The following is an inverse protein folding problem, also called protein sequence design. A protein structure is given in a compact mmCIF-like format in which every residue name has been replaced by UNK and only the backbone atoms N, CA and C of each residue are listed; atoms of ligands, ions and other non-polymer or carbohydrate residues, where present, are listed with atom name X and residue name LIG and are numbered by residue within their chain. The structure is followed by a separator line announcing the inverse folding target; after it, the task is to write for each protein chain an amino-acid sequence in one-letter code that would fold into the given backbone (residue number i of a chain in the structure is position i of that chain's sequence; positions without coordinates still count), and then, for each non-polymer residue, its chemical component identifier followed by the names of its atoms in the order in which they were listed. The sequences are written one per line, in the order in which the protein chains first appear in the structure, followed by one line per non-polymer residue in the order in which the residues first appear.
data_IF_655151776886
#
_entry.id   IF_655151776886
#
_cell.length_a   1.000
_cell.length_b   1.000
_cell.length_c   1.000
_cell.angle_alpha   90.00
_cell.angle_beta   90.00
_cell.angle_gamma   90.00
#
_symmetry.space_group_name_H-M   'P 1'
#
loop_
_entity.id
_entity.type
_entity.pdbx_description
1 polymer ?
#
# COMPACT_ATOMS: atom_id res chain seq x y z
N UNK A 1 -27.50 -9.60 10.03
CA UNK A 1 -27.25 -8.66 8.88
C UNK A 1 -27.08 -9.87 8.02
N UNK A 2 -27.70 -9.43 7.08
CA UNK A 2 -27.70 -10.68 5.48
C UNK A 2 -27.17 -10.07 4.69
N UNK A 3 -26.28 -11.19 4.40
CA UNK A 3 -24.98 -10.77 3.29
C UNK A 3 -25.75 -10.04 2.00
N UNK A 4 -25.41 -9.00 1.33
CA UNK A 4 -25.73 -8.32 0.14
C UNK A 4 -25.60 -8.75 -0.86
N UNK A 5 -26.16 -8.71 -1.78
CA UNK A 5 -26.19 -9.20 -3.61
C UNK A 5 -25.57 -8.08 -3.93
N UNK A 6 -25.21 -8.40 -5.41
CA UNK A 6 -24.97 -7.84 -6.10
C UNK A 6 -25.74 -6.41 -7.00
N UNK A 7 -27.70 -6.91 -6.18
CA UNK A 7 -28.59 -5.80 -6.93
C UNK A 7 -28.33 -4.23 -6.78
N UNK A 8 -27.43 -4.08 -5.53
CA UNK A 8 -27.37 -2.46 -5.87
C UNK A 8 -26.64 -2.05 -6.98
N UNK A 9 -25.62 -2.58 -7.54
CA UNK A 9 -25.12 -2.43 -8.78
C UNK A 9 -26.06 -2.57 -9.81
N UNK A 10 -26.79 -3.02 -10.08
CA UNK A 10 -28.00 -3.62 -11.37
C UNK A 10 -27.53 -4.70 -12.40
N UNK A 11 -28.22 -4.77 -13.27
CA UNK A 11 -28.27 -6.22 -13.95
C UNK A 11 -26.76 -5.88 -14.69
N UNK A 12 -26.87 -4.51 -15.59
CA UNK A 12 -25.47 -4.15 -16.55
C UNK A 12 -24.31 -4.62 -15.78
N UNK A 13 -23.99 -4.35 -14.58
CA UNK A 13 -22.92 -4.40 -13.76
C UNK A 13 -22.63 -6.03 -13.40
N UNK A 14 -23.83 -6.76 -13.14
CA UNK A 14 -23.95 -8.24 -13.08
C UNK A 14 -23.13 -8.85 -14.63
N UNK A 15 -23.57 -8.52 -15.55
CA UNK A 15 -23.26 -8.55 -16.88
C UNK A 15 -22.07 -8.87 -17.72
N UNK A 16 -21.59 -7.51 -16.69
CA UNK A 16 -20.11 -7.48 -17.15
C UNK A 16 -19.07 -7.86 -16.39
N UNK A 17 -19.33 -8.20 -15.17
CA UNK A 17 -18.70 -9.32 -14.29
C UNK A 17 -18.92 -10.40 -14.08
N UNK A 18 -19.77 -11.41 -14.91
CA UNK A 18 -20.11 -12.28 -15.79
C UNK A 18 -18.78 -12.65 -16.82
N UNK A 19 -19.26 -11.70 -17.84
CA UNK A 19 -18.46 -11.17 -18.96
C UNK A 19 -16.52 -11.58 -18.57
N UNK A 20 -16.50 -10.75 -17.81
CA UNK A 20 -15.09 -10.83 -17.26
C UNK A 20 -14.45 -12.12 -16.61
N UNK A 21 -15.91 -13.20 -15.76
CA UNK A 21 -15.41 -14.32 -15.46
C UNK A 21 -14.98 -15.10 -16.33
N UNK A 22 -15.62 -15.08 -17.39
CA UNK A 22 -15.79 -16.12 -18.58
C UNK A 22 -14.65 -15.74 -19.79
N UNK A 23 -13.94 -14.51 -19.42
CA UNK A 23 -13.10 -14.32 -20.53
C UNK A 23 -11.93 -13.69 -20.08
N UNK A 24 -11.67 -13.38 -19.11
CA UNK A 24 -10.62 -12.80 -18.19
C UNK A 24 -9.98 -14.28 -17.71
N UNK A 25 -8.68 -15.11 -17.56
CA UNK A 25 -8.49 -15.92 -17.00
C UNK A 25 -7.67 -15.18 -15.69
N UNK A 26 -6.90 -14.14 -15.85
CA UNK A 26 -6.51 -13.34 -14.67
C UNK A 26 -7.50 -12.57 -13.75
N UNK A 27 -8.49 -12.45 -14.23
CA UNK A 27 -9.60 -11.98 -12.89
C UNK A 27 -10.22 -12.96 -12.57
N UNK A 28 -10.20 -14.05 -13.29
CA UNK A 28 -11.11 -15.32 -12.44
C UNK A 28 -9.78 -16.00 -11.24
N UNK A 29 -8.77 -15.79 -11.65
CA UNK A 29 -7.46 -16.10 -10.89
C UNK A 29 -7.45 -15.54 -9.26
N UNK A 30 -8.21 -14.27 -9.78
CA UNK A 30 -7.98 -12.84 -8.95
C UNK A 30 -9.04 -13.41 -7.65
N UNK A 31 -10.20 -13.52 -8.09
CA UNK A 31 -11.14 -13.60 -7.41
C UNK A 31 -11.77 -15.25 -7.17
N UNK A 32 -11.25 -15.96 -7.45
CA UNK A 32 -11.54 -17.36 -7.20
C UNK A 32 -12.01 -17.62 -5.71
N UNK A 33 -10.89 -17.59 -4.90
CA UNK A 33 -10.93 -17.49 -3.17
C UNK A 33 -12.40 -16.86 -2.96
N UNK A 34 -12.65 -15.97 -3.32
CA UNK A 34 -13.71 -15.06 -2.55
C UNK A 34 -14.89 -14.58 -3.54
N UNK A 35 -15.24 -15.48 -4.96
CA UNK A 35 -15.80 -15.77 -5.88
C UNK A 35 -16.94 -16.68 -5.23
N UNK A 36 -18.59 -16.18 -4.69
CA UNK A 36 -19.56 -17.11 -4.50
C UNK A 36 -20.53 -16.67 -5.49
N UNK A 37 -21.49 -17.57 -5.38
CA UNK A 37 -22.76 -17.57 -6.64
C UNK A 37 -24.37 -17.04 -6.08
N UNK A 38 -24.00 -17.12 -4.50
CA UNK A 38 -25.13 -16.21 -3.44
C UNK A 38 -25.11 -14.22 -3.80
N UNK A 39 -23.69 -13.96 -4.57
CA UNK A 39 -23.34 -12.66 -4.40
C UNK A 39 -24.39 -12.42 -6.01
N UNK A 40 -25.18 -12.85 -6.64
CA UNK A 40 -25.75 -13.05 -7.85
C UNK A 40 -27.03 -13.02 -7.59
N UNK A 41 -28.22 -12.27 -8.13
CA UNK A 41 -29.74 -12.09 -8.04
C UNK A 41 -30.41 -13.03 -9.06
N UNK A 42 -29.97 -13.48 -9.76
CA UNK A 42 -30.83 -14.58 -11.05
C UNK A 42 -30.41 -15.76 -10.74
N UNK A 43 -31.18 -16.77 -10.96
CA UNK A 43 -30.49 -18.25 -11.04
C UNK A 43 -30.12 -18.67 -12.22
N UNK A 44 -30.19 -17.94 -12.94
CA UNK A 44 -29.11 -18.34 -14.63
C UNK A 44 -27.81 -17.42 -14.21
N UNK A 45 -27.73 -16.32 -13.34
CA UNK A 45 -26.57 -15.89 -12.67
C UNK A 45 -25.31 -16.91 -11.82
N UNK A 46 -26.36 -17.47 -10.79
CA UNK A 46 -25.61 -18.44 -9.80
C UNK A 46 -25.12 -19.43 -10.83
N UNK A 47 -25.99 -19.72 -11.25
CA UNK A 47 -25.92 -21.48 -12.62
C UNK A 47 -24.51 -20.79 -13.24
N UNK A 48 -24.58 -20.10 -14.26
CA UNK A 48 -23.04 -19.68 -14.47
C UNK A 48 -21.78 -19.47 -13.91
N UNK A 49 -22.04 -18.85 -12.54
CA UNK A 49 -20.94 -18.52 -11.78
C UNK A 49 -20.60 -20.05 -10.84
N UNK A 50 -21.44 -20.81 -10.72
CA UNK A 50 -21.49 -22.35 -9.83
C UNK A 50 -20.38 -22.88 -11.20
N UNK A 51 -20.90 -22.63 -12.44
CA UNK A 51 -20.33 -23.88 -13.46
C UNK A 51 -18.90 -23.33 -13.93
N UNK A 52 -18.56 -22.08 -13.95
CA UNK A 52 -16.98 -21.39 -13.73
C UNK A 52 -16.51 -21.99 -12.79
N UNK A 53 -16.91 -21.79 -11.55
CA UNK A 53 -16.02 -22.33 -10.50
C UNK A 53 -15.87 -23.93 -10.57
N UNK A 54 -16.78 -24.18 -10.39
CA UNK A 54 -17.01 -25.87 -10.61
C UNK A 54 -15.40 -26.31 -12.03
N UNK A 55 -15.60 -25.92 -12.45
CA UNK A 55 -14.34 -26.19 -13.92
C UNK A 55 -13.34 -25.81 -13.66
N UNK A 56 -13.02 -24.28 -12.83
CA UNK A 56 -11.85 -23.89 -12.67
C UNK A 56 -11.29 -24.86 -11.91
N UNK A 57 -11.84 -25.18 -10.13
CA UNK A 57 -11.48 -25.88 -9.29
C UNK A 57 -11.28 -27.21 -10.03
N UNK A 58 -11.82 -27.98 -11.41
CA UNK A 58 -11.06 -29.20 -11.45
C UNK A 58 -9.98 -28.98 -12.46
N UNK A 59 -10.18 -28.16 -13.38
CA UNK A 59 -9.44 -28.13 -14.59
C UNK A 59 -8.34 -26.59 -14.59
N UNK A 60 -8.30 -25.83 -13.47
CA UNK A 60 -7.61 -24.72 -13.49
C UNK A 60 -7.66 -23.66 -14.59
N UNK A 61 -8.79 -24.21 -15.58
CA UNK A 61 -8.47 -23.07 -16.11
C UNK A 61 -9.92 -22.20 -16.90
N UNK A 62 -10.19 -21.09 -17.75
CA UNK A 62 -11.25 -20.72 -18.25
C UNK A 62 -12.19 -21.67 -18.67
N UNK A 63 -13.51 -21.73 -18.49
CA UNK A 63 -14.50 -22.49 -18.79
C UNK A 63 -14.88 -22.31 -20.53
N UNK A 64 -15.10 -22.86 -21.09
CA UNK A 64 -15.24 -22.32 -22.87
C UNK A 64 -16.40 -22.71 -22.93
N UNK A 65 -17.24 -21.87 -24.31
CA UNK A 65 -18.47 -21.99 -25.04
C UNK A 65 -18.78 -23.40 -24.97
N UNK A 66 -17.96 -24.16 -25.20
CA UNK A 66 -18.03 -25.63 -26.50
C UNK A 66 -18.35 -26.22 -24.92
N UNK A 67 -17.76 -26.10 -23.64
CA UNK A 67 -18.12 -26.89 -22.60
C UNK A 67 -19.45 -26.39 -21.87
N UNK A 68 -19.71 -25.09 -22.01
CA UNK A 68 -21.11 -24.54 -21.28
C UNK A 68 -22.28 -25.33 -22.09
N UNK A 69 -22.18 -25.82 -23.21
CA UNK A 69 -23.16 -25.98 -24.35
C UNK A 69 -23.17 -27.53 -23.53
N UNK A 70 -22.30 -28.28 -23.37
CA UNK A 70 -22.52 -29.56 -23.06
C UNK A 70 -23.45 -29.65 -21.52
N UNK A 71 -22.84 -28.72 -20.95
CA UNK A 71 -23.37 -28.55 -19.79
C UNK A 71 -24.53 -28.21 -19.62
N UNK A 72 -25.38 -27.22 -20.53
CA UNK A 72 -26.96 -26.53 -20.85
C UNK A 72 -27.44 -27.71 -20.72
N UNK A 73 -27.41 -28.71 -21.70
CA UNK A 73 -27.51 -30.17 -22.08
C UNK A 73 -28.06 -31.10 -20.77
N UNK A 74 -27.78 -31.15 -19.98
CA UNK A 74 -28.01 -31.58 -18.63
C UNK A 74 -28.65 -30.94 -17.72
N UNK A 75 -29.30 -29.50 -18.36
CA UNK A 75 -30.30 -28.70 -17.64
C UNK A 75 -32.01 -28.92 -17.87
N UNK A 76 -32.82 -29.65 -17.25
CA UNK A 76 -34.12 -30.43 -17.36
C UNK A 76 -34.79 -29.10 -17.10
N UNK A 77 -34.88 -27.94 -16.65
CA UNK A 77 -35.35 -27.05 -17.07
C UNK A 77 -35.64 -26.52 -17.90
N UNK A 78 -36.28 -26.55 -18.67
CA UNK A 78 -36.24 -25.13 -20.73
C UNK A 78 -36.37 -24.23 -20.51
N UNK A 79 -37.19 -23.73 -18.82
CA UNK A 79 -37.18 -22.04 -18.94
C UNK A 79 -35.78 -21.38 -18.16
N UNK A 80 -34.76 -22.18 -17.77
CA UNK A 80 -33.76 -21.97 -17.28
C UNK A 80 -32.95 -22.10 -18.26
N UNK A 81 -32.83 -22.64 -19.32
CA UNK A 81 -32.17 -23.07 -20.41
C UNK A 81 -32.11 -21.75 -21.26
N UNK A 82 -33.33 -21.28 -21.57
CA UNK A 82 -33.84 -20.14 -22.57
C UNK A 82 -32.89 -18.88 -21.64
N UNK A 83 -33.31 -18.32 -20.20
CA UNK A 83 -32.86 -17.38 -19.47
C UNK A 83 -30.51 -17.91 -19.56
N UNK A 84 -30.16 -18.72 -19.37
CA UNK A 84 -29.00 -18.97 -19.77
C UNK A 84 -28.37 -18.69 -20.80
N UNK A 85 -29.14 -19.17 -21.79
CA UNK A 85 -28.78 -19.00 -23.32
C UNK A 85 -28.73 -16.86 -23.39
N UNK A 86 -29.48 -16.26 -23.18
CA UNK A 86 -30.29 -15.22 -23.17
C UNK A 86 -28.49 -14.53 -22.32
N UNK A 87 -28.70 -14.56 -20.96
CA UNK A 87 -27.99 -14.09 -20.22
C UNK A 87 -26.35 -14.37 -20.17
N UNK A 88 -25.68 -15.16 -21.15
CA UNK A 88 -24.44 -15.95 -21.73
C UNK A 88 -24.46 -15.17 -22.82
N UNK A 89 -25.23 -15.11 -23.82
CA UNK A 89 -25.19 -14.13 -25.07
C UNK A 89 -25.04 -12.59 -24.75
N UNK A 90 -25.65 -11.94 -23.57
CA UNK A 90 -25.67 -10.76 -23.19
C UNK A 90 -24.31 -10.41 -22.14
N UNK A 91 -23.49 -11.16 -21.77
CA UNK A 91 -22.49 -11.11 -20.90
C UNK A 91 -21.24 -10.93 -22.13
N UNK A 92 -21.19 -12.04 -22.72
CA UNK A 92 -19.93 -11.73 -23.96
C UNK A 92 -20.47 -10.35 -24.88
N UNK A 93 -21.54 -10.36 -24.96
CA UNK A 93 -21.60 -8.65 -25.76
C UNK A 93 -21.64 -7.41 -25.07
N UNK A 94 -21.54 -7.51 -23.77
CA UNK A 94 -21.37 -6.72 -22.80
C UNK A 94 -19.79 -5.54 -22.82
N UNK A 95 -20.13 -4.25 -22.69
CA UNK A 95 -19.19 -3.44 -23.15
C UNK A 95 -17.89 -3.50 -22.38
N UNK A 96 -16.88 -3.37 -23.30
CA UNK A 96 -15.30 -3.50 -22.56
C UNK A 96 -14.99 -1.85 -22.14
N UNK A 97 -15.79 -1.01 -22.23
CA UNK A 97 -14.73 0.44 -21.87
C UNK A 97 -14.55 0.55 -20.39
N UNK A 98 -15.79 0.06 -19.44
CA UNK A 98 -14.96 0.06 -18.02
C UNK A 98 -14.92 -1.27 -17.28
N UNK A 99 -14.12 -2.37 -17.82
CA UNK A 99 -13.76 -3.67 -17.43
C UNK A 99 -12.71 -3.46 -16.33
N UNK A 100 -12.16 -2.82 -16.31
CA UNK A 100 -11.20 -2.32 -14.83
C UNK A 100 -11.83 -1.85 -13.64
N UNK A 101 -12.87 -0.83 -14.09
CA UNK A 101 -13.76 -0.27 -13.04
C UNK A 101 -14.34 -1.61 -12.16
N UNK A 102 -14.99 -2.51 -13.08
CA UNK A 102 -16.11 -3.17 -12.79
C UNK A 102 -15.22 -4.61 -11.73
N UNK A 103 -14.61 -4.70 -12.46
CA UNK A 103 -13.43 -5.92 -11.79
C UNK A 103 -12.53 -5.38 -10.45
N UNK A 104 -12.08 -4.37 -10.33
CA UNK A 104 -12.16 -3.65 -8.87
C UNK A 104 -12.71 -3.55 -8.05
N UNK A 105 -14.57 -2.57 -8.29
CA UNK A 105 -15.51 -2.70 -7.67
C UNK A 105 -16.26 -4.65 -6.99
N UNK A 106 -16.22 -5.36 -7.84
CA UNK A 106 -16.68 -6.27 -8.04
C UNK A 106 -15.60 -6.92 -6.33
N UNK A 107 -14.62 -6.96 -7.02
CA UNK A 107 -13.33 -7.71 -5.80
C UNK A 107 -13.30 -6.75 -4.34
N UNK A 108 -13.56 -5.37 -4.66
CA UNK A 108 -13.56 -4.75 -3.37
C UNK A 108 -14.93 -5.37 -2.72
N UNK A 109 -15.97 -5.41 -3.41
CA UNK A 109 -17.61 -5.61 -3.11
C UNK A 109 -17.06 -7.59 -2.40
N UNK A 110 -16.60 -8.21 -3.08
CA UNK A 110 -16.26 -9.67 -2.29
C UNK A 110 -15.41 -9.84 -0.99
N UNK A 111 -14.27 -8.87 -0.96
CA UNK A 111 -13.85 -8.29 0.00
C UNK A 111 -14.38 -7.76 1.30
N UNK A 112 -15.43 -7.27 1.06
CA UNK A 112 -15.99 -6.80 2.09
C UNK A 112 -17.09 -7.71 2.43
N UNK A 113 -17.56 -8.37 1.45
CA UNK A 113 -18.18 -9.27 2.17
C UNK A 113 -17.71 -10.68 2.95
N UNK A 114 -16.66 -10.97 2.32
CA UNK A 114 -16.02 -12.16 3.17
C UNK A 114 -15.15 -11.30 4.98
N UNK A 115 -14.94 -10.35 4.77
CA UNK A 115 -15.19 -9.18 6.23
C UNK A 115 -16.12 -9.28 7.26
N UNK A 116 -16.96 -9.16 6.51
CA UNK A 116 -18.51 -9.05 7.29
C UNK A 116 -18.92 -10.48 7.91
N UNK A 117 -18.77 -11.25 6.85
CA UNK A 117 -18.73 -12.84 7.23
C UNK A 117 -17.96 -13.44 8.15
N UNK A 118 -16.92 -12.84 8.60
CA UNK A 118 -15.79 -12.92 9.49
C UNK A 118 -15.98 -12.72 10.56
N UNK A 119 -16.67 -11.42 10.93
CA UNK A 119 -16.73 -10.66 11.73
C UNK A 119 -18.13 -11.17 12.19
N UNK A 120 -19.23 -11.57 11.68
CA UNK A 120 -20.24 -12.27 12.09
C UNK A 120 -20.18 -13.33 12.97
N UNK A 121 -19.33 -14.50 12.77
CA UNK A 121 -18.99 -15.50 12.98
C UNK A 121 -18.02 -15.87 13.63
N UNK A 122 -17.20 -14.59 13.60
CA UNK A 122 -16.48 -14.27 15.44
C UNK A 122 -17.18 -13.68 16.14
N UNK A 123 -18.61 -13.33 16.38
CA UNK A 123 -19.41 -13.09 17.36
C UNK A 123 -19.71 -14.37 17.99
N UNK A 124 -19.48 -15.30 17.30
CA UNK A 124 -20.48 -16.69 18.01
C UNK A 124 -19.03 -17.69 18.48
N UNK A 125 -17.68 -17.58 17.60
CA UNK A 125 -16.48 -17.85 18.49
C UNK A 125 -16.23 -17.08 19.96
N UNK A 126 -16.55 -15.80 19.60
CA UNK A 126 -16.80 -15.37 21.24
C UNK A 126 -17.23 -15.51 22.60
N UNK A 127 -18.04 -16.31 22.33
CA UNK A 127 -19.12 -16.75 23.02
C UNK A 127 -18.77 -18.28 23.84
N UNK A 128 -17.78 -18.65 23.01
CA UNK A 128 -17.05 -19.82 22.97
C UNK A 128 -15.65 -19.49 23.55
N UNK A 129 -15.31 -18.62 23.66
CA UNK A 129 -13.86 -18.04 24.15
C UNK A 129 -12.96 -18.41 22.73
N UNK A 130 -12.84 -18.64 21.71
CA UNK A 130 -12.23 -19.30 21.05
C UNK A 130 -11.81 -17.88 20.02
N UNK A 131 -10.48 -17.62 21.12
CA UNK A 131 -9.83 -16.35 20.35
C UNK A 131 -8.92 -16.68 19.29
N UNK A 132 -8.61 -17.66 18.97
CA UNK A 132 -7.58 -18.27 17.97
C UNK A 132 -8.48 -18.54 16.91
N UNK A 133 -9.44 -19.32 16.95
CA UNK A 133 -10.35 -19.13 15.43
C UNK A 133 -10.79 -17.78 15.28
N UNK A 134 -10.73 -16.81 15.58
CA UNK A 134 -11.30 -15.29 15.71
C UNK A 134 -10.21 -14.54 14.97
N UNK A 135 -9.22 -15.37 15.20
CA UNK A 135 -7.88 -14.51 14.49
C UNK A 135 -7.52 -15.39 13.43
N UNK A 136 -7.78 -16.49 13.25
CA UNK A 136 -7.42 -16.70 12.15
C UNK A 136 -8.89 -16.90 10.83
N UNK A 137 -9.84 -16.78 11.16
CA UNK A 137 -10.77 -16.18 10.33
C UNK A 137 -10.88 -14.91 9.80
N UNK A 138 -10.10 -13.71 10.87
CA UNK A 138 -10.01 -12.82 10.60
C UNK A 138 -8.72 -12.27 9.27
N UNK A 139 -8.01 -13.15 9.79
CA UNK A 139 -6.65 -13.24 9.19
C UNK A 139 -7.13 -14.00 7.49
N UNK A 140 -7.57 -14.69 7.54
CA UNK A 140 -8.05 -15.41 6.27
C UNK A 140 -8.84 -14.35 5.58
N UNK A 141 -9.95 -14.15 6.13
CA UNK A 141 -10.80 -12.59 4.96
C UNK A 141 -9.97 -11.34 4.99
N UNK A 142 -9.04 -10.73 5.88
CA UNK A 142 -8.12 -10.22 5.22
C UNK A 142 -6.91 -10.13 3.72
N UNK A 143 -6.97 -11.74 3.88
CA UNK A 143 -5.62 -12.15 2.52
C UNK A 143 -7.05 -12.35 1.62
N UNK A 144 -8.26 -13.26 1.62
CA UNK A 144 -8.95 -13.17 0.45
C UNK A 144 -8.95 -12.46 -0.23
N UNK A 145 -9.08 -12.60 -1.83
CA UNK A 145 -8.75 -11.41 -3.25
C UNK A 145 -7.65 -10.61 -2.94
N UNK A 146 -6.40 -11.09 -2.24
CA UNK A 146 -5.48 -10.34 -2.18
C UNK A 146 -4.42 -10.75 -4.17
N UNK A 147 -4.20 -9.68 -4.55
CA UNK A 147 -3.75 -9.45 -5.57
C UNK A 147 -2.52 -10.76 -6.17
N UNK A 148 -3.27 -11.83 -6.84
CA UNK A 148 -2.45 -13.21 -6.88
C UNK A 148 -1.23 -12.48 -8.18
N UNK A 149 -0.31 -11.24 -8.32
CA UNK A 149 0.25 -11.02 -9.32
C UNK A 149 0.98 -11.79 -8.57
N UNK A 150 1.65 -12.68 -10.38
CA UNK A 150 2.51 -13.55 -10.39
C UNK A 150 4.09 -12.97 -10.70
N UNK A 151 4.72 -11.81 -10.30
CA UNK A 151 5.25 -10.61 -10.66
C UNK A 151 5.48 -10.51 -12.14
N UNK A 152 6.71 -10.02 -12.49
CA UNK A 152 7.15 -9.64 -13.72
C UNK A 152 7.65 -11.30 -14.58
N UNK A 153 7.40 -11.50 -15.82
CA UNK A 153 7.32 -12.46 -16.30
C UNK A 153 8.34 -12.21 -17.49
N UNK A 154 9.68 -12.72 -17.00
CA UNK A 154 10.75 -11.87 -17.74
C UNK A 154 11.07 -12.05 -18.59
N UNK A 155 10.59 -13.10 -19.70
CA UNK A 155 10.85 -13.61 -20.74
C UNK A 155 9.37 -13.21 -21.97
N UNK A 156 8.50 -12.35 -21.38
CA UNK A 156 7.32 -11.86 -22.07
C UNK A 156 7.27 -10.15 -21.89
N UNK A 157 7.51 -9.97 -21.04
CA UNK A 157 7.09 -8.36 -20.42
C UNK A 157 8.01 -7.61 -20.63
N UNK A 158 9.21 -7.76 -21.32
CA UNK A 158 10.38 -7.07 -21.83
C UNK A 158 10.67 -5.82 -22.09
N UNK A 159 9.04 -5.60 -22.84
CA UNK A 159 8.89 -3.93 -22.86
C UNK A 159 8.53 -3.02 -22.00
N UNK A 160 8.36 -3.78 -21.14
CA UNK A 160 7.53 -2.88 -19.99
C UNK A 160 9.02 -2.70 -18.91
N UNK A 161 9.95 -3.34 -18.80
CA UNK A 161 11.17 -3.43 -18.28
C UNK A 161 12.21 -1.79 -18.95
N UNK A 162 11.82 -1.67 -20.09
CA UNK A 162 12.53 -0.24 -20.68
C UNK A 162 11.54 1.17 -21.02
N UNK A 163 9.94 0.74 -20.44
CA UNK A 163 8.73 2.12 -20.67
C UNK A 163 9.34 3.03 -19.45
N UNK A 164 10.34 2.69 -18.65
CA UNK A 164 10.57 3.70 -17.11
C UNK A 164 12.02 4.49 -17.40
N UNK A 165 12.14 5.14 -18.47
CA UNK A 165 13.63 5.88 -18.44
C UNK A 165 14.11 6.56 -17.74
N UNK A 166 12.77 7.42 -17.03
CA UNK A 166 13.34 7.66 -15.82
C UNK A 166 12.41 7.78 -14.21
N UNK A 167 13.71 7.73 -13.44
CA UNK A 167 13.28 7.02 -11.80
C UNK A 167 13.24 8.93 -11.44
N UNK A 168 12.36 8.98 -10.91
CA UNK A 168 12.25 10.64 -10.68
C UNK A 168 12.98 10.36 -8.94
N UNK A 169 14.27 10.84 -8.81
CA UNK A 169 14.84 11.26 -7.86
C UNK A 169 15.14 12.29 -6.70
N UNK A 170 15.20 12.18 -5.32
CA UNK A 170 15.38 13.38 -4.80
C UNK A 170 17.28 13.38 -4.21
N UNK A 171 18.08 14.68 -4.83
CA UNK A 171 19.25 14.34 -5.17
C UNK A 171 19.88 14.77 -3.60
N UNK A 172 21.00 14.12 -3.01
CA UNK A 172 21.77 14.44 -1.48
C UNK A 172 22.65 16.24 -1.69
N UNK A 173 23.20 16.46 -0.67
CA UNK A 173 24.46 17.71 -1.19
C UNK A 173 25.49 16.98 -1.64
N UNK A 174 25.57 15.45 -1.90
CA UNK A 174 27.10 14.83 -2.58
C UNK A 174 26.73 14.68 -3.74
N UNK A 175 27.58 15.32 -4.88
CA UNK A 175 27.47 15.11 -6.47
C UNK A 175 28.00 13.67 -6.42
N UNK A 176 28.94 13.37 -5.93
CA UNK A 176 30.03 11.89 -5.99
C UNK A 176 29.00 10.84 -5.44
N UNK A 177 27.83 11.03 -4.44
CA UNK A 177 26.97 10.37 -3.64
C UNK A 177 25.96 9.99 -4.61
N UNK A 178 25.78 10.91 -5.36
CA UNK A 178 24.29 11.17 -6.59
C UNK A 178 24.48 10.14 -7.57
N UNK A 179 25.62 10.61 -7.76
CA UNK A 179 26.32 9.58 -9.24
C UNK A 179 26.43 8.28 -8.95
N UNK A 180 27.08 7.79 -7.93
CA UNK A 180 26.65 6.19 -7.87
C UNK A 180 25.44 5.52 -7.00
N UNK A 181 24.47 6.54 -6.61
CA UNK A 181 23.42 5.98 -6.68
C UNK A 181 21.77 6.65 -7.80
N UNK A 182 22.40 6.55 -9.02
CA UNK A 182 21.94 7.53 -10.12
C UNK A 182 20.62 8.34 -9.98
N UNK A 183 21.50 9.56 -9.31
CA UNK A 183 20.94 11.05 -9.53
C UNK A 183 20.02 11.38 -7.83
N UNK A 184 20.30 10.26 -6.98
CA UNK A 184 19.45 10.29 -5.84
C UNK A 184 18.43 9.38 -4.83
N UNK A 185 17.44 9.44 -4.32
CA UNK A 185 16.99 8.41 -3.56
C UNK A 185 15.48 8.36 -4.34
N UNK A 186 14.93 7.72 -4.31
CA UNK A 186 14.23 7.31 -5.87
C UNK A 186 12.48 6.58 -5.03
N UNK A 187 11.47 6.41 -5.27
CA UNK A 187 9.88 5.76 -4.63
C UNK A 187 10.64 4.55 -4.27
N UNK A 188 9.87 4.28 -3.17
CA UNK A 188 9.70 3.28 -2.66
C UNK A 188 11.45 3.41 -1.80
N UNK A 189 12.74 3.78 -1.94
CA UNK A 189 13.82 3.62 -1.25
C UNK A 189 13.73 3.92 0.28
N UNK A 190 14.51 3.03 1.09
CA UNK A 190 14.54 3.26 2.67
C UNK A 190 16.11 3.60 2.75
N UNK A 191 16.98 4.34 3.02
CA UNK A 191 18.00 4.90 3.12
C UNK A 191 18.34 5.08 5.03
N UNK A 192 19.66 4.64 5.33
CA UNK A 192 19.97 4.57 6.87
C UNK A 192 21.32 4.94 6.74
N UNK A 193 21.30 6.42 7.84
CA UNK A 193 22.46 6.69 8.05
C UNK A 193 23.30 6.39 9.43
N UNK A 194 24.02 5.55 9.01
CA UNK A 194 24.80 4.72 10.23
C UNK A 194 26.43 5.99 11.22
N UNK A 195 26.02 5.79 12.12
CA UNK A 195 27.15 6.51 13.17
C UNK A 195 27.29 6.40 14.25
N UNK A 196 28.07 6.28 15.00
CA UNK A 196 28.21 6.89 16.42
C UNK A 196 27.62 7.91 17.30
N UNK A 197 27.04 7.80 18.34
CA UNK A 197 26.45 8.97 19.12
C UNK A 197 27.41 10.14 18.78
N UNK A 198 26.74 11.27 18.63
CA UNK A 198 27.59 12.57 18.29
C UNK A 198 27.79 12.84 16.98
N UNK A 199 28.00 11.63 16.14
CA UNK A 199 28.83 11.55 14.54
C UNK A 199 28.05 12.32 14.00
N UNK A 200 26.93 13.19 14.06
CA UNK A 200 26.14 13.88 13.11
C UNK A 200 25.13 13.41 12.38
N UNK A 201 25.01 12.32 12.60
CA UNK A 201 23.74 12.10 11.64
C UNK A 201 22.21 12.80 11.51
N UNK A 202 21.95 13.29 12.46
CA UNK A 202 20.97 14.43 12.35
C UNK A 202 21.11 15.61 11.91
N UNK A 203 22.27 15.68 11.58
CA UNK A 203 22.86 17.16 10.77
C UNK A 203 23.00 16.72 9.56
N UNK A 204 23.46 15.44 9.18
CA UNK A 204 23.23 15.15 7.85
C UNK A 204 22.10 14.65 7.47
N UNK A 205 20.89 13.83 8.13
CA UNK A 205 19.52 14.10 7.58
C UNK A 205 19.18 15.68 7.50
N UNK A 206 19.44 16.54 8.43
CA UNK A 206 18.73 17.98 8.02
C UNK A 206 19.41 18.14 6.90
N UNK A 207 21.00 18.34 6.20
CA UNK A 207 21.69 18.59 5.41
C UNK A 207 20.91 18.01 3.69
N UNK A 208 20.59 16.52 4.04
CA UNK A 208 19.57 16.10 2.57
C UNK A 208 18.05 16.75 2.78
N UNK A 209 17.49 16.90 3.43
CA UNK A 209 15.96 17.21 3.75
C UNK A 209 16.15 18.93 3.08
N UNK A 210 17.08 19.55 3.62
CA UNK A 210 17.49 21.02 3.33
C UNK A 210 17.72 21.35 1.74
N UNK A 211 18.95 20.44 1.22
CA UNK A 211 19.01 20.51 -0.04
C UNK A 211 17.73 19.89 -0.93
N UNK A 212 16.74 19.03 -0.46
CA UNK A 212 16.13 18.69 -1.38
C UNK A 212 15.08 20.00 -1.62
N UNK A 213 15.02 20.40 0.11
CA UNK A 213 13.72 21.99 0.29
C UNK A 213 14.76 22.65 -1.01
N UNK A 214 15.67 23.11 -1.07
CA UNK A 214 16.63 24.33 -1.89
C UNK A 214 16.20 23.90 -3.51
N UNK A 215 16.12 22.92 -3.88
CA UNK A 215 15.69 22.23 -5.09
C UNK A 215 14.34 22.29 -5.43
N UNK A 216 13.16 22.81 -4.50
CA UNK A 216 11.94 22.37 -4.71
C UNK A 216 11.50 21.49 -4.70
N UNK A 217 12.02 20.24 -3.52
CA UNK A 217 11.33 19.48 -3.00
C UNK A 217 10.21 19.70 -1.83
N UNK A 218 9.02 18.88 -1.51
CA UNK A 218 8.34 18.62 -0.64
C UNK A 218 8.61 17.90 0.28
N UNK A 219 8.85 18.33 1.74
CA UNK A 219 10.02 17.15 2.92
C UNK A 219 9.16 17.33 3.79
N UNK A 220 8.82 16.08 4.53
CA UNK A 220 8.42 15.73 5.53
C UNK A 220 9.54 15.31 6.85
N UNK A 221 9.96 15.99 7.69
CA UNK A 221 10.66 15.53 8.53
C UNK A 221 9.97 14.93 10.21
N UNK A 222 10.05 13.86 10.35
CA UNK A 222 9.87 13.79 11.59
C UNK A 222 10.73 13.45 12.75
N UNK A 223 10.46 14.23 14.03
CA UNK A 223 11.68 14.14 15.12
C UNK A 223 11.21 13.25 16.15
N UNK A 224 11.95 12.40 16.50
CA UNK A 224 11.87 11.31 17.63
C UNK A 224 12.51 11.51 18.99
N UNK A 225 13.30 12.67 18.82
CA UNK A 225 14.89 13.16 19.85
C UNK A 225 14.65 14.02 20.21
N UNK A 226 14.81 14.99 19.06
CA UNK A 226 14.37 16.64 19.82
C UNK A 226 13.13 17.37 19.18
N UNK A 227 12.80 18.32 19.94
CA UNK A 227 11.91 19.21 19.34
C UNK A 227 11.77 19.41 18.23
N UNK A 228 10.65 20.07 17.66
CA UNK A 228 10.67 20.44 16.53
C UNK A 228 11.17 21.71 16.16
N UNK A 229 11.10 22.76 17.16
CA UNK A 229 11.33 23.87 17.11
C UNK A 229 13.53 24.31 16.81
N UNK A 230 14.24 23.43 17.62
CA UNK A 230 15.14 22.81 17.92
C UNK A 230 15.25 22.26 16.15
N UNK A 231 14.90 21.28 16.28
CA UNK A 231 15.38 20.98 14.49
C UNK A 231 15.35 22.24 13.72
N UNK A 232 13.85 22.78 13.83
CA UNK A 232 13.79 24.06 12.95
C UNK A 232 15.20 25.10 12.91
N UNK A 233 15.33 25.14 13.92
CA UNK A 233 16.86 25.71 13.85
C UNK A 233 18.25 25.53 13.18
N UNK A 234 17.94 24.19 13.40
CA UNK A 234 19.00 23.70 12.62
C UNK A 234 19.14 23.55 10.83
N UNK A 235 17.73 23.71 10.53
CA UNK A 235 17.15 24.01 8.88
C UNK A 235 17.84 26.07 8.67
N UNK A 236 17.62 25.81 9.47
CA UNK A 236 18.03 27.54 9.53
C UNK A 236 19.16 27.92 9.09
N UNK A 237 20.33 27.03 10.17
CA UNK A 237 21.44 27.19 10.42
C UNK A 237 21.80 26.92 8.53
N UNK A 238 21.31 25.71 8.21
CA UNK A 238 21.57 24.95 6.66
C UNK A 238 21.72 25.96 5.87
N UNK A 239 19.79 26.97 5.73
CA UNK A 239 19.45 27.44 5.27
C UNK A 239 20.45 28.87 4.79
N UNK A 240 20.51 29.62 6.10
CA UNK A 240 21.69 31.11 6.00
C UNK A 240 23.35 30.55 6.09
N UNK A 241 23.78 29.98 6.26
CA UNK A 241 24.74 29.90 7.11
C UNK A 241 25.27 29.96 8.37
N UNK A 242 24.49 30.59 8.75
CA UNK A 242 24.44 30.94 10.04
C UNK A 242 24.90 29.77 11.58
N UNK A 243 25.67 30.42 12.74
CA UNK A 243 25.67 29.52 13.66
C UNK A 243 24.34 29.39 14.06
N UNK A 244 23.81 27.64 15.35
CA UNK A 244 22.45 28.39 15.93
C UNK A 244 22.84 29.23 16.99
N UNK A 245 24.03 29.98 17.71
CA UNK A 245 23.65 31.03 18.14
C UNK A 245 23.40 32.51 17.50
N UNK A 246 23.67 32.80 16.32
CA UNK A 246 24.08 33.39 15.34
C UNK A 246 22.27 33.99 14.73
N UNK A 247 21.29 32.79 14.34
CA UNK A 247 20.35 32.52 13.76
C UNK A 247 19.21 33.45 14.81
N UNK A 248 19.22 33.31 16.45
CA UNK A 248 18.20 34.05 17.25
C UNK A 248 18.57 35.45 16.83
N UNK A 249 19.84 36.03 16.39
CA UNK A 249 20.05 37.45 16.40
C UNK A 249 19.40 37.86 14.81
N UNK A 250 19.56 37.19 13.91
CA UNK A 250 19.67 37.47 12.29
C UNK A 250 18.20 36.73 11.83
N UNK A 251 16.99 37.11 12.85
CA UNK A 251 16.03 36.53 12.43
C UNK A 251 14.70 36.80 10.80
N UNK A 252 15.08 38.44 10.76
CA UNK A 252 15.02 38.90 9.64
C UNK A 252 15.41 38.69 8.02
N UNK A 253 16.67 38.34 8.74
CA UNK A 253 17.31 37.43 7.59
C UNK A 253 17.27 36.11 7.37
N UNK A 254 16.93 35.38 8.25
CA UNK A 254 16.07 33.94 7.86
C UNK A 254 15.14 33.85 7.40
N UNK A 255 13.67 34.74 8.29
CA UNK A 255 12.59 34.79 7.19
C UNK A 255 12.44 34.77 6.10
N UNK A 256 13.55 36.24 5.52
CA UNK A 256 13.61 36.46 4.08
C UNK A 256 14.25 35.13 2.86
N UNK A 257 14.97 34.29 3.83
CA UNK A 257 15.26 33.23 3.55
C UNK A 257 14.69 32.06 3.07
N UNK A 258 13.86 31.81 4.54
CA UNK A 258 12.98 30.81 4.58
C UNK A 258 12.04 30.90 3.32
N UNK A 259 11.45 32.27 3.56
CA UNK A 259 10.17 32.45 2.56
C UNK A 259 10.36 32.57 0.84
N UNK A 260 12.04 32.53 0.65
CA UNK A 260 11.65 32.68 -0.81
C UNK A 260 12.68 30.88 -0.75
N UNK A 261 12.19 29.94 -0.36
CA UNK A 261 12.76 28.51 -0.42
C UNK A 261 11.51 28.31 -1.72
N UNK A 262 11.94 27.42 -2.58
CA UNK A 262 11.52 26.79 -3.61
C UNK A 262 10.23 25.33 -3.38
N UNK A 263 10.90 24.53 -2.58
CA UNK A 263 10.40 23.37 -1.65
C UNK A 263 9.34 23.57 -0.63
N UNK A 264 8.68 22.88 0.45
CA UNK A 264 8.04 23.31 1.50
C UNK A 264 9.07 22.12 2.12
N UNK A 265 8.62 22.54 3.61
CA UNK A 265 9.33 21.46 4.84
C UNK A 265 8.23 21.68 5.93
N UNK A 266 7.61 19.97 6.20
CA UNK A 266 6.94 20.04 6.86
C UNK A 266 7.84 19.24 8.31
N UNK A 267 8.34 19.87 9.32
CA UNK A 267 8.84 19.14 10.81
C UNK A 267 7.93 18.94 11.81
N UNK A 268 7.79 17.71 11.89
CA UNK A 268 6.24 16.97 13.28
C UNK A 268 7.40 16.59 14.24
N UNK A 269 6.94 17.24 15.82
CA UNK A 269 7.62 16.43 16.62
C UNK A 269 6.74 14.86 16.94
N UNK A 270 7.09 13.93 17.94
CA UNK A 270 6.29 12.59 18.35
C UNK A 270 7.62 12.36 19.41
N UNK A 271 6.65 12.11 20.38
CA UNK A 271 7.83 11.86 21.97
C UNK A 271 8.08 10.21 21.50
N UNK A 272 9.14 9.62 22.02
CA UNK A 272 9.95 8.40 21.83
C UNK A 272 8.24 7.34 22.12
N UNK A 273 8.78 6.48 21.52
CA UNK A 273 7.11 5.59 21.47
C UNK A 273 5.88 5.50 21.51
N UNK A 274 5.57 6.62 21.21
CA UNK A 274 4.27 7.12 21.22
C UNK A 274 3.28 7.06 19.72
N UNK A 275 4.54 7.40 18.83
CA UNK A 275 4.27 7.33 17.62
C UNK A 275 4.65 6.12 17.18
N UNK A 276 3.69 4.83 15.95
CA UNK A 276 4.10 3.77 15.41
C UNK A 276 4.46 4.47 13.78
N UNK A 277 4.91 3.35 12.89
CA UNK A 277 4.84 3.46 11.41
C UNK A 277 3.61 3.72 10.71
N UNK A 278 2.72 3.02 11.33
CA UNK A 278 1.31 3.69 11.12
C UNK A 278 0.56 5.25 11.61
N UNK A 279 1.27 5.85 12.84
CA UNK A 279 0.67 7.26 13.04
C UNK A 279 1.75 7.68 11.39
N UNK A 280 2.93 7.72 11.76
CA UNK A 280 3.66 8.64 10.25
C UNK A 280 2.74 8.50 9.31
N UNK A 281 2.68 6.77 8.63
CA UNK A 281 1.41 6.87 7.53
C UNK A 281 0.42 7.74 7.85
N UNK A 282 -0.60 7.72 8.21
CA UNK A 282 -1.93 8.62 9.08
C UNK A 282 -1.30 9.92 8.73
N UNK A 283 -0.03 10.61 8.98
CA UNK A 283 -0.06 12.01 9.16
C UNK A 283 0.55 12.33 7.92
N UNK A 284 1.37 11.47 6.54
CA UNK A 284 1.52 11.46 5.85
C UNK A 284 0.16 11.71 4.70
N UNK A 285 -0.83 11.18 5.00
CA UNK A 285 -1.95 10.75 4.33
C UNK A 285 -2.84 12.32 5.12
N UNK A 286 -2.73 12.96 5.71
CA UNK A 286 -3.56 14.27 6.25
C UNK A 286 -2.51 15.09 5.17
N UNK A 287 -1.41 15.58 5.06
CA UNK A 287 -0.56 16.34 4.08
C UNK A 287 -1.10 15.90 2.61
N UNK A 288 -1.43 14.66 2.17
CA UNK A 288 -1.51 14.56 0.94
C UNK A 288 -2.91 14.91 0.72
N UNK A 289 -3.79 14.80 1.35
CA UNK A 289 -4.88 15.39 1.58
C UNK A 289 -5.05 16.70 1.83
N UNK A 290 -4.11 17.32 2.12
CA UNK A 290 -3.99 18.96 2.12
C UNK A 290 -2.89 19.40 0.92
N UNK A 291 -2.79 18.92 0.16
CA UNK A 291 -2.17 19.16 -1.52
C UNK A 291 -0.63 19.15 -1.54
N UNK A 292 0.12 18.45 0.14
CA UNK A 292 1.07 18.47 0.58
C UNK A 292 1.68 17.11 0.22
N UNK A 293 1.77 16.71 -0.82
CA UNK A 293 1.94 15.08 -0.94
C UNK A 293 3.91 15.30 -0.90
N UNK A 294 4.59 14.72 0.17
CA UNK A 294 6.11 14.72 0.37
C UNK A 294 6.47 14.07 -0.89
N UNK A 295 7.94 14.42 -1.22
CA UNK A 295 8.39 13.87 -2.19
C UNK A 295 9.83 13.12 -1.56
N UNK A 296 9.95 13.66 -0.32
CA UNK A 296 11.06 12.76 0.64
C UNK A 296 10.67 12.75 1.99
N UNK A 297 10.45 11.87 2.74
CA UNK A 297 10.35 11.46 4.16
C UNK A 297 11.61 11.32 4.79
N UNK A 298 11.61 12.19 5.75
CA UNK A 298 12.88 11.87 7.10
C UNK A 298 12.06 11.60 8.24
N UNK A 299 12.73 10.18 9.02
CA UNK A 299 12.24 9.71 10.49
C UNK A 299 13.46 9.76 11.30
N UNK A 300 13.86 10.54 12.43
CA UNK A 300 14.86 10.52 12.99
C UNK A 300 14.60 10.57 14.43
N UNK A 301 14.81 8.91 15.20
CA UNK A 301 15.28 8.22 14.16
C UNK A 301 13.92 6.71 14.65
N UNK A 302 14.34 6.35 13.53
CA UNK A 302 13.10 4.98 13.26
C UNK A 302 13.06 4.22 14.84
N UNK A 303 14.63 4.00 15.31
CA UNK A 303 14.61 3.18 16.41
C UNK A 303 13.96 3.46 17.75
N UNK A 304 12.90 5.09 17.64
CA UNK A 304 12.57 5.72 18.82
C UNK A 304 10.60 5.20 18.38
N UNK A 305 10.71 4.72 16.93
CA UNK A 305 8.99 4.44 16.69
C UNK A 305 8.43 3.10 18.07
N UNK A 306 7.42 3.39 18.04
CA UNK A 306 6.50 1.92 18.83
C UNK A 306 6.59 0.83 17.35
N UNK A 307 6.87 -0.57 18.09
CA UNK A 307 6.94 -1.57 17.57
C UNK A 307 5.66 -2.16 17.69
N UNK A 308 5.05 -2.95 16.36
CA UNK A 308 3.63 -3.62 16.39
C UNK A 308 3.85 -4.29 17.99
N UNK A 309 2.74 -4.53 18.43
CA UNK A 309 2.48 -5.27 19.64
C UNK A 309 2.52 -7.02 18.91
N UNK A 310 3.72 -7.95 19.65
CA UNK A 310 3.81 -8.89 19.64
C UNK A 310 3.54 -9.45 21.07
N UNK A 311 3.92 -10.65 21.54
CA UNK A 311 3.02 -11.64 23.02
C UNK A 311 4.32 -11.75 23.28
N UNK A 312 4.41 -12.32 25.03
CA UNK A 312 5.68 -12.26 25.55
C UNK A 312 6.67 -12.72 25.03
N UNK A 313 7.84 -12.55 25.10
CA UNK A 313 8.83 -13.43 24.62
C UNK A 313 9.84 -12.90 23.62
N UNK A 314 9.84 -11.53 22.91
CA UNK A 314 10.21 -10.87 22.00
C UNK A 314 11.86 -9.58 22.85
N UNK A 315 12.69 -9.96 22.17
CA UNK A 315 13.68 -8.95 22.59
C UNK A 315 13.59 -7.58 21.87
N UNK A 316 14.25 -7.05 22.29
CA UNK A 316 14.51 -5.54 21.40
C UNK A 316 15.20 -5.09 20.46
N UNK A 317 15.75 -5.99 20.05
CA UNK A 317 16.19 -6.42 18.78
C UNK A 317 15.03 -6.98 17.64
N UNK A 318 14.42 -7.84 17.80
CA UNK A 318 13.27 -8.02 17.40
C UNK A 318 12.04 -6.84 17.16
N UNK A 319 11.81 -5.97 17.94
CA UNK A 319 10.81 -4.67 18.10
C UNK A 319 11.91 -3.66 17.00
N UNK A 320 13.22 -3.41 16.62
CA UNK A 320 13.70 -2.70 15.95
C UNK A 320 13.55 -2.80 14.48
N UNK A 321 13.86 -4.46 14.10
CA UNK A 321 14.02 -5.36 12.90
C UNK A 321 12.06 -4.76 12.12
N UNK A 322 11.13 -5.43 13.10
CA UNK A 322 10.13 -5.17 12.89
C UNK A 322 9.29 -3.46 12.32
N UNK A 323 9.93 -2.59 13.29
CA UNK A 323 10.14 -0.88 12.68
C UNK A 323 10.45 -0.78 11.50
N UNK A 324 11.64 -1.33 11.36
CA UNK A 324 12.45 -1.09 9.88
C UNK A 324 11.70 -1.87 9.00
N UNK A 325 11.45 -2.71 8.89
CA UNK A 325 10.42 -3.72 8.07
C UNK A 325 9.41 -2.97 7.39
N UNK A 326 8.48 -2.34 8.91
CA UNK A 326 7.24 -1.67 8.21
C UNK A 326 7.34 -0.46 7.92
N UNK A 327 8.80 0.20 7.98
CA UNK A 327 9.36 1.58 7.61
C UNK A 327 9.43 1.59 5.78
N UNK A 328 10.03 -0.04 5.68
CA UNK A 328 10.71 -0.04 4.20
C UNK A 328 9.20 -0.50 3.34
N UNK A 329 8.49 -1.11 4.20
CA UNK A 329 6.85 -1.31 3.54
C UNK A 329 6.08 -0.33 3.20
N UNK A 330 5.65 0.91 4.29
CA UNK A 330 5.46 2.40 4.15
C UNK A 330 6.07 3.19 3.19
N UNK A 331 7.46 2.49 2.59
CA UNK A 331 8.15 3.65 1.47
C UNK A 331 7.82 2.99 -0.07
N UNK A 332 7.57 1.76 -0.01
CA UNK A 332 6.95 0.97 -0.91
C UNK A 332 5.66 1.26 -1.68
N UNK A 333 4.65 1.30 -0.57
CA UNK A 333 3.33 1.49 -0.76
C UNK A 333 3.18 2.94 -0.53
N UNK A 334 3.68 3.92 -0.24
CA UNK A 334 3.92 5.83 -0.58
C UNK A 334 4.47 5.83 -1.96
N UNK A 335 5.56 5.00 -2.51
CA UNK A 335 6.21 4.96 -3.36
C UNK A 335 6.93 6.59 -3.05
N UNK A 336 7.52 6.59 -2.25
CA UNK A 336 8.44 7.73 -1.43
C UNK A 336 9.50 7.29 -0.83
N UNK A 337 10.62 7.92 -1.25
CA UNK A 337 11.71 7.91 -0.58
C UNK A 337 12.32 8.11 1.10
N UNK A 338 12.37 7.44 1.96
CA UNK A 338 12.36 7.94 3.77
C UNK A 338 13.86 7.41 3.87
N UNK A 339 14.35 8.42 4.58
CA UNK A 339 15.69 8.33 5.36
C UNK A 339 15.60 8.23 6.36
N UNK A 340 16.54 7.75 7.47
CA UNK A 340 16.61 7.31 8.99
C UNK A 340 18.07 7.42 8.87
N UNK A 341 18.35 7.95 10.33
CA UNK A 341 19.51 7.21 11.27
C UNK A 341 19.18 6.44 11.82
N UNK A 342 20.80 5.71 12.08
CA UNK A 342 20.55 4.36 13.16
C UNK A 342 21.75 4.60 13.87
N UNK A 343 21.73 4.14 15.11
CA UNK A 343 22.58 3.98 15.85
C UNK A 343 23.69 2.75 16.08
N UNK A 344 24.95 2.36 15.62
CA UNK A 344 25.81 1.60 15.57
C UNK A 344 26.21 1.42 17.31
N UNK A 345 25.76 -0.03 17.49
CA UNK A 345 26.20 -0.61 18.83
C UNK A 345 28.17 -0.71 18.96
N UNK A 346 28.55 0.01 20.04
CA UNK A 346 29.96 -0.83 20.40
C UNK A 346 30.85 -1.49 19.90
N UNK A 347 29.86 -2.94 19.88
CA UNK A 347 30.35 -4.26 19.08
C UNK A 347 30.35 -4.51 17.98
N UNK A 348 29.68 -3.18 16.96
CA UNK A 348 29.67 -3.28 15.78
C UNK A 348 30.46 -2.49 15.38
N UNK A 349 31.66 -1.82 15.93
CA UNK A 349 32.34 -0.39 15.69
C UNK A 349 33.84 -0.77 15.74
N UNK A 350 34.28 -2.33 15.87
CA UNK A 350 35.62 -3.19 16.21
C UNK A 350 36.17 -3.35 14.71
#
# INVERSE_FOLDING_TARGET
MTLKSLHQYGKGFQLKVLGSLLTDKKFLLNVRDVLKEEYFDADSHKWIVNEIINYFDKYHTSITMDVIKVELQKVENEVLVVALKEELRNSYAASQDDLVYVQEEFLGFCKNQEMKQAILTSADLLKEGDFDGIRNMVEKAMKAGMDKDMGHEYNIDVESRYRVDYRPTVPTPWGLFNDGIQGGFGPGDLAIVFGNPGGGKSWTCVAMAAHAVKAGFKVNYYTLELGEEYVGKRFDCYFTGYSIDEVNSHRKEVEKVVKGLKGKLIVKEYAPKMASVNTIKSHIQKCIDMDHKPDLVIIDYVDYLKAPSRGKGFERKDEIDDVFIATKGLAKDLKIPIITPSQVNRMGAK
#
